data_IF_197760217109
#
_entry.id   IF_197760217109
#
_cell.length_a   1.000
_cell.length_b   1.000
_cell.length_c   1.000
_cell.angle_alpha   90.00
_cell.angle_beta   90.00
_cell.angle_gamma   90.00
#
_symmetry.space_group_name_H-M   'P 1'
#
loop_
_entity.id
_entity.type
_entity.pdbx_description
1 polymer ?
#
# COMPACT_ATOMS: atom_id res chain seq x y z
N UNK A 1 0.21 11.88 -3.02
CA UNK A 1 0.81 11.68 -3.82
C UNK A 1 1.83 12.86 -3.72
N UNK A 2 1.90 13.74 -3.81
CA UNK A 2 3.08 15.37 -3.69
C UNK A 2 3.66 15.04 -2.77
N UNK A 3 3.43 14.72 -2.06
CA UNK A 3 4.25 14.50 -0.36
C UNK A 3 5.75 13.14 -0.11
N UNK A 4 6.12 12.74 -1.51
CA UNK A 4 7.20 11.73 -1.48
C UNK A 4 8.64 12.38 -0.71
N UNK A 5 8.61 11.63 0.50
CA UNK A 5 9.93 12.03 0.94
C UNK A 5 11.26 12.24 -0.06
N UNK A 6 12.21 13.44 0.22
CA UNK A 6 13.87 13.26 -0.26
C UNK A 6 13.98 11.97 -0.70
N UNK A 7 14.69 11.77 -2.07
CA UNK A 7 14.92 10.63 -2.25
C UNK A 7 13.83 9.24 -2.99
N UNK A 8 13.19 9.30 -2.01
CA UNK A 8 11.62 8.49 -2.83
C UNK A 8 10.76 9.10 -4.05
N UNK A 9 10.21 7.53 -4.81
CA UNK A 9 9.74 7.88 -5.34
C UNK A 9 8.44 6.92 -5.63
N UNK A 10 7.21 7.39 -6.64
CA UNK A 10 6.64 6.60 -7.00
C UNK A 10 6.67 5.72 -8.15
N UNK A 11 6.38 4.61 -8.18
CA UNK A 11 7.08 3.59 -9.45
C UNK A 11 6.03 3.06 -9.99
N UNK A 12 4.70 2.64 -9.32
CA UNK A 12 3.78 1.83 -9.71
C UNK A 12 2.26 2.55 -8.87
N UNK A 13 1.61 1.82 -9.31
CA UNK A 13 0.07 2.07 -8.91
C UNK A 13 -0.78 1.19 -8.89
N UNK A 14 -1.18 0.83 -8.18
CA UNK A 14 -2.45 -0.30 -8.82
C UNK A 14 -4.33 -0.21 -8.08
N UNK A 15 -4.74 -0.33 -8.81
CA UNK A 15 -6.35 -0.20 -8.42
C UNK A 15 -7.73 -1.18 -9.35
N UNK A 16 -7.92 -1.99 -8.71
CA UNK A 16 -9.28 -2.80 -9.11
C UNK A 16 -10.50 -1.78 -10.51
N UNK A 17 -10.35 -0.56 -9.94
CA UNK A 17 -11.22 0.43 -11.40
C UNK A 17 -10.34 0.86 -12.08
N UNK A 18 -9.75 0.22 -13.30
CA UNK A 18 -8.42 0.75 -13.99
C UNK A 18 -8.69 2.06 -14.57
N UNK A 19 -10.00 2.83 -14.34
CA UNK A 19 -10.45 4.03 -15.13
C UNK A 19 -9.81 5.36 -14.04
N UNK A 20 -9.87 4.74 -13.09
CA UNK A 20 -9.32 6.01 -12.10
C UNK A 20 -7.77 5.63 -11.77
N UNK A 21 -7.20 4.52 -12.42
CA UNK A 21 -6.02 4.86 -12.54
C UNK A 21 -5.37 5.64 -13.29
N UNK A 22 -5.80 5.35 -15.08
CA UNK A 22 -6.13 6.45 -16.29
C UNK A 22 -6.18 7.71 -15.50
N UNK A 23 -7.37 8.32 -15.18
CA UNK A 23 -7.34 9.47 -14.51
C UNK A 23 -6.11 10.24 -13.93
N UNK A 24 -5.90 9.09 -12.69
CA UNK A 24 -4.83 9.74 -11.79
C UNK A 24 -3.19 10.13 -12.62
N UNK A 25 -2.57 9.07 -13.18
CA UNK A 25 -1.45 9.22 -14.33
C UNK A 25 -1.97 10.40 -15.31
N UNK A 26 -2.93 11.04 -15.70
CA UNK A 26 -3.19 12.11 -16.84
C UNK A 26 -3.09 13.47 -15.55
N UNK A 27 -3.86 13.25 -14.40
CA UNK A 27 -4.06 14.64 -13.70
C UNK A 27 -2.41 14.83 -12.96
N UNK A 28 -2.04 13.73 -12.66
CA UNK A 28 -0.46 13.86 -11.95
C UNK A 28 0.51 13.77 -12.98
N UNK A 29 0.12 13.91 -14.45
CA UNK A 29 1.25 14.07 -15.51
C UNK A 29 2.34 12.76 -15.33
N UNK A 30 2.09 11.69 -14.78
CA UNK A 30 3.44 10.84 -14.52
C UNK A 30 3.25 9.63 -15.86
N UNK A 31 4.57 8.67 -15.85
CA UNK A 31 4.51 7.34 -15.96
C UNK A 31 4.54 5.93 -15.53
N UNK A 32 3.84 6.14 -14.07
CA UNK A 32 3.75 5.34 -13.44
C UNK A 32 3.16 4.00 -13.72
N UNK A 33 4.10 2.72 -13.72
CA UNK A 33 3.01 1.30 -14.04
C UNK A 33 2.09 1.07 -13.22
N UNK A 34 1.26 0.92 -14.31
CA UNK A 34 -0.50 0.82 -13.57
C UNK A 34 -0.42 -1.01 -13.08
N UNK A 35 -1.32 -1.31 -12.18
CA UNK A 35 -1.56 -3.01 -12.72
C UNK A 35 -2.90 -2.79 -11.53
N UNK A 36 -3.77 -3.36 -12.49
CA UNK A 36 -5.03 -3.69 -12.36
C UNK A 36 -5.13 -4.24 -10.86
N UNK A 37 -4.20 -5.35 -10.33
CA UNK A 37 -3.61 -6.61 -9.38
C UNK A 37 -2.67 -6.50 -8.68
N UNK A 38 -3.01 -5.54 -7.42
CA UNK A 38 -1.74 -5.44 -6.43
C UNK A 38 -0.63 -6.60 -6.43
N UNK A 39 -0.90 -7.67 -6.32
CA UNK A 39 -0.06 -9.07 -6.10
C UNK A 39 0.84 -9.27 -7.41
N UNK A 40 0.14 -9.01 -8.76
CA UNK A 40 0.98 -8.83 -10.18
C UNK A 40 1.98 -7.23 -9.71
N UNK A 41 1.54 -6.34 -9.26
CA UNK A 41 2.27 -5.32 -8.93
C UNK A 41 3.60 -5.50 -7.65
N UNK A 42 3.08 -6.45 -6.79
CA UNK A 42 4.44 -6.29 -5.85
C UNK A 42 5.18 -7.68 -6.26
N UNK A 43 4.64 -8.42 -7.16
CA UNK A 43 5.67 -9.53 -7.46
C UNK A 43 6.14 -9.39 -8.93
N UNK A 44 5.96 -8.50 -9.37
CA UNK A 44 7.20 -8.27 -10.59
C UNK A 44 8.15 -6.99 -10.18
N UNK A 45 7.54 -6.11 -9.18
CA UNK A 45 8.50 -4.84 -9.02
C UNK A 45 9.48 -5.23 -7.87
N UNK A 46 10.75 -4.99 -7.74
CA UNK A 46 11.44 -4.92 -6.61
C UNK A 46 11.03 -3.40 -6.00
N UNK A 47 9.82 -3.53 -5.24
CA UNK A 47 9.48 -2.44 -4.55
C UNK A 47 10.10 -2.09 -3.07
N UNK A 48 10.43 -0.90 -2.33
CA UNK A 48 10.93 -1.03 -1.11
C UNK A 48 9.67 -0.89 0.12
N UNK A 49 8.87 0.04 -0.23
CA UNK A 49 7.57 -0.15 0.62
C UNK A 49 6.60 -0.19 -0.28
N UNK A 50 4.93 -0.52 0.23
CA UNK A 50 3.75 0.27 -0.56
C UNK A 50 3.14 0.96 0.81
N UNK A 51 1.79 1.60 -0.12
CA UNK A 51 0.91 2.33 0.33
C UNK A 51 -0.20 1.77 0.05
N UNK A 52 -1.37 1.11 1.12
CA UNK A 52 -2.43 0.46 1.00
C UNK A 52 -3.38 1.39 1.81
N UNK A 53 -3.93 2.16 0.54
CA UNK A 53 -5.28 3.19 1.07
C UNK A 53 -6.49 2.14 0.28
N UNK A 54 -6.89 1.27 0.31
CA UNK A 54 -7.86 0.34 -0.35
C UNK A 54 -8.90 0.73 0.69
N UNK A 55 -10.28 0.38 0.57
CA UNK A 55 -11.63 0.23 1.40
C UNK A 55 -11.09 -0.92 2.34
N UNK A 56 -11.26 -0.26 4.18
CA UNK A 56 -10.62 -0.64 5.13
C UNK A 56 -11.29 -1.97 5.45
N UNK A 57 -12.06 -2.81 4.91
CA UNK A 57 -12.25 -4.04 5.02
C UNK A 57 -11.58 -4.80 4.19
N UNK A 58 -10.86 -4.50 3.03
CA UNK A 58 -10.13 -5.12 2.46
C UNK A 58 -8.20 -4.98 2.82
N UNK A 59 -7.99 -3.82 3.59
CA UNK A 59 -7.06 -3.31 4.08
C UNK A 59 -5.67 -4.87 4.53
N UNK A 60 -6.03 -5.93 5.16
CA UNK A 60 -5.51 -6.78 5.83
C UNK A 60 -4.58 -7.83 4.66
N UNK A 61 -5.42 -7.86 3.84
CA UNK A 61 -4.80 -8.76 2.52
C UNK A 61 -4.41 -8.18 1.58
N UNK A 62 -4.03 -6.88 1.58
CA UNK A 62 -2.66 -6.56 0.48
C UNK A 62 -1.58 -6.20 2.06
N UNK A 63 -1.85 -6.38 2.90
CA UNK A 63 -0.79 -5.64 3.90
C UNK A 63 -0.24 -6.81 4.17
N UNK A 64 -0.65 -7.91 4.08
CA UNK A 64 0.05 -9.16 4.52
C UNK A 64 0.85 -9.83 3.12
N UNK A 65 0.10 -9.66 2.41
CA UNK A 65 0.79 -9.78 1.01
C UNK A 65 2.17 -9.18 1.19
N UNK A 66 2.20 -8.13 0.90
CA UNK A 66 3.49 -6.91 1.15
C UNK A 66 4.51 -7.22 2.20
N UNK A 67 3.70 -7.65 3.78
CA UNK A 67 4.80 -8.14 4.59
C UNK A 67 5.63 -9.25 4.07
N UNK A 68 4.63 -10.46 3.64
CA UNK A 68 5.32 -11.78 2.74
C UNK A 68 6.27 -11.69 2.67
N UNK A 69 6.48 -10.63 1.43
CA UNK A 69 7.68 -10.33 0.33
C UNK A 69 8.59 -9.03 1.02
N UNK A 70 8.46 -9.16 2.52
CA UNK A 70 9.88 -8.12 2.99
C UNK A 70 9.26 -7.09 2.30
N UNK A 71 7.94 -6.07 2.41
CA UNK A 71 8.43 -5.08 1.78
C UNK A 71 7.66 -4.22 3.01
N UNK A 72 7.95 -3.16 3.57
CA UNK A 72 7.51 -1.75 4.66
C UNK A 72 5.97 -1.74 4.19
N UNK A 73 5.25 -1.35 4.90
CA UNK A 73 4.03 -0.57 4.63
C UNK A 73 3.06 0.43 5.49
N UNK A 74 3.12 1.55 4.85
CA UNK A 74 1.89 2.34 5.27
C UNK A 74 0.68 1.92 4.97
N UNK A 75 -0.35 1.99 6.11
CA UNK A 75 -1.90 1.79 5.43
C UNK A 75 -2.33 2.35 6.52
N UNK A 76 -3.54 2.87 5.57
CA UNK A 76 -4.59 4.25 5.83
C UNK A 76 -5.47 3.50 7.02
N UNK A 77 -6.05 4.31 7.70
CA UNK A 77 -6.58 4.26 8.72
C UNK A 77 -8.68 3.78 8.16
N UNK A 78 -9.53 3.23 8.95
CA UNK A 78 -8.42 2.17 10.02
C UNK A 78 -8.22 0.92 9.76
N UNK A 79 -7.26 0.63 10.76
CA UNK A 79 -5.99 -0.43 10.22
C UNK A 79 -6.95 -1.66 9.45
N UNK A 80 -7.80 -2.17 9.76
CA UNK A 80 -8.38 -3.49 8.96
C UNK A 80 -10.11 -3.86 9.35
N UNK A 81 -10.74 -4.76 9.27
CA UNK A 81 -11.97 -4.79 9.86
C UNK A 81 -12.00 -5.61 10.90
N UNK A 82 -11.09 -6.02 11.46
CA UNK A 82 -11.56 -7.08 12.92
C UNK A 82 -10.15 -7.07 13.44
N UNK A 83 -10.56 -6.67 14.65
CA UNK A 83 -9.25 -7.37 16.32
C UNK A 83 -8.14 -8.47 15.34
N UNK A 84 -8.84 -9.79 14.79
CA UNK A 84 -7.86 -10.65 15.23
C UNK A 84 -7.30 -10.14 13.47
N UNK A 85 -7.66 -9.71 12.77
CA UNK A 85 -6.95 -9.17 11.36
C UNK A 85 -5.22 -8.35 12.00
N UNK A 86 -5.91 -7.20 12.94
CA UNK A 86 -5.41 -6.73 13.23
C UNK A 86 -3.79 -7.06 14.00
N UNK A 87 -4.24 -8.11 15.09
CA UNK A 87 -3.31 -9.07 15.72
C UNK A 87 -2.24 -9.76 14.56
N UNK A 88 -3.07 -10.45 13.16
CA UNK A 88 -2.41 -11.18 12.33
C UNK A 88 -1.31 -10.69 11.52
N UNK A 89 -1.89 -8.90 11.13
CA UNK A 89 -1.13 -8.41 10.92
C UNK A 89 0.55 -7.88 11.48
N UNK A 90 -0.26 -7.43 12.50
CA UNK A 90 1.18 -7.22 13.53
C UNK A 90 2.07 -8.19 13.63
N UNK A 91 1.62 -9.31 14.17
CA UNK A 91 2.61 -10.29 14.55
C UNK A 91 3.60 -10.55 13.27
N UNK A 92 2.77 -10.91 11.89
CA UNK A 92 3.59 -10.65 10.74
C UNK A 92 5.00 -10.24 10.97
N UNK A 93 4.35 -8.57 10.72
CA UNK A 93 5.30 -7.55 10.71
C UNK A 93 6.45 -7.75 11.59
N UNK A 94 6.03 -8.07 12.78
CA UNK A 94 7.22 -8.49 13.52
C UNK A 94 7.96 -9.50 13.37
N UNK A 95 7.53 -10.85 12.69
CA UNK A 95 8.39 -11.49 12.34
C UNK A 95 9.11 -11.20 10.82
N UNK A 96 8.69 -10.44 10.50
CA UNK A 96 9.63 -9.63 9.09
C UNK A 96 10.45 -8.79 9.43
N UNK A 97 10.18 -8.23 10.42
CA UNK A 97 11.13 -7.08 10.92
C UNK A 97 10.58 -6.35 10.00
N UNK A 98 9.63 -5.77 9.83
CA UNK A 98 9.33 -5.06 8.39
C UNK A 98 9.21 -3.18 9.13
N UNK A 99 9.18 -2.74 8.83
CA UNK A 99 8.56 -1.00 9.58
C UNK A 99 7.07 -1.06 8.55
N UNK A 100 6.15 -0.50 10.07
CA UNK A 100 4.81 -0.93 9.70
C UNK A 100 4.49 1.00 10.04
N UNK A 101 3.55 1.38 9.36
CA UNK A 101 2.69 2.80 9.86
C UNK A 101 1.15 3.00 9.83
N UNK A 102 0.62 3.51 10.66
CA UNK A 102 -0.92 3.21 10.51
C UNK A 102 -0.98 5.17 9.82
N UNK A 103 -1.95 5.15 9.23
CA UNK A 103 -2.52 6.65 8.25
C UNK A 103 -3.29 7.49 9.94
N UNK A 104 -2.40 7.47 11.27
CA UNK A 104 -3.10 8.15 12.29
C UNK A 104 -3.88 9.74 12.06
N UNK A 105 -3.62 10.17 10.69
CA UNK A 105 -3.68 11.57 10.43
C UNK A 105 -5.18 12.15 11.02
N UNK A 106 -4.75 12.65 12.31
CA UNK A 106 -5.62 13.37 13.29
C UNK A 106 -5.75 14.94 13.42
N UNK A 107 -6.38 15.55 12.56
CA UNK A 107 -6.77 17.19 12.99
C UNK A 107 -5.83 17.03 11.58
N UNK A 108 -5.95 18.48 10.08
CA UNK A 108 -5.35 19.53 9.61
C UNK A 108 -5.99 20.30 10.28
#
# INVERSE_FOLDING_TARGET
MDHVPEGGRIVAISDCYTQRMTETLQQKQTDWKTYQYYEKMIDEKNLDAVVVSTPDHTHAIPVVWALRRGLDVYCEKPLAHSVYECRQMRNLAAEKKAVTQMGTQIHA
#
